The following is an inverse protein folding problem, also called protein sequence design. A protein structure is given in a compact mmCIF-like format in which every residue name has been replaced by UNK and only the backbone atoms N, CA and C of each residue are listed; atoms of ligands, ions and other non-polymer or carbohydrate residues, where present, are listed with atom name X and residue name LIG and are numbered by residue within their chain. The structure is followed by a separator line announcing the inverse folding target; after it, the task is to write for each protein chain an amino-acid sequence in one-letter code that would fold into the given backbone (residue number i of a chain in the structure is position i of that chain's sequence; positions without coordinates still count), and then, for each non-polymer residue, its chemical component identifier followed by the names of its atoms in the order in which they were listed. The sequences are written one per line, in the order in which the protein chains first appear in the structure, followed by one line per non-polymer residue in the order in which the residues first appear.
data_IF_799427300485
#
_entry.id   IF_799427300485
#
_cell.length_a   1.000
_cell.length_b   1.000
_cell.length_c   1.000
_cell.angle_alpha   90.00
_cell.angle_beta   90.00
_cell.angle_gamma   90.00
#
_symmetry.space_group_name_H-M   'P 1'
#
loop_
_entity.id
_entity.type
_entity.pdbx_description
1 polymer ?
#
# COMPACT_ATOMS: atom_id res chain seq x y z
N UNK A 1 -5.37 2.65 29.66
CA UNK A 1 -4.16 2.99 29.20
C UNK A 1 -4.59 2.59 27.16
N UNK A 2 -3.71 3.34 26.39
CA UNK A 2 -4.21 2.93 25.08
C UNK A 2 -3.02 1.52 24.75
N UNK A 3 -3.40 0.50 24.62
CA UNK A 3 -2.31 -0.49 24.08
C UNK A 3 -1.42 -0.18 22.55
N UNK A 4 -0.23 0.19 22.30
CA UNK A 4 0.57 -0.37 21.64
C UNK A 4 0.26 -1.46 20.47
N UNK A 5 -0.66 -1.01 19.36
CA UNK A 5 -0.59 -2.01 18.08
C UNK A 5 0.31 -1.93 17.22
N UNK A 6 0.98 -2.99 16.58
CA UNK A 6 1.75 -3.57 16.19
C UNK A 6 1.41 -4.15 15.04
N UNK A 7 1.86 -4.56 13.28
CA UNK A 7 2.21 -4.61 12.33
C UNK A 7 2.91 -5.47 11.73
N UNK A 8 2.82 -6.60 11.42
CA UNK A 8 3.97 -6.95 10.40
C UNK A 8 4.09 -7.09 8.79
N UNK A 9 4.96 -6.41 8.85
CA UNK A 9 4.77 -6.46 7.37
C UNK A 9 5.05 -7.63 6.32
N UNK A 10 3.94 -8.06 5.35
CA UNK A 10 4.26 -9.04 4.52
C UNK A 10 5.59 -9.12 3.77
N UNK A 11 6.36 -7.97 3.39
CA UNK A 11 7.36 -7.46 2.73
C UNK A 11 8.45 -8.56 3.81
N UNK A 12 9.01 -8.65 4.58
CA UNK A 12 9.49 -9.87 5.66
C UNK A 12 9.71 -10.96 4.98
N UNK A 13 7.97 -11.13 4.56
CA UNK A 13 8.51 -13.10 3.81
C UNK A 13 8.97 -13.26 2.34
N UNK A 14 9.33 -11.80 1.74
CA UNK A 14 10.23 -12.19 0.80
C UNK A 14 11.90 -12.88 0.95
N UNK A 15 12.48 -12.95 2.44
CA UNK A 15 13.26 -13.69 2.80
C UNK A 15 12.96 -14.59 4.10
N UNK A 16 11.94 -15.38 3.78
CA UNK A 16 11.40 -16.55 4.16
C UNK A 16 11.01 -17.73 3.37
N UNK A 17 12.20 -18.66 4.01
CA UNK A 17 11.51 -20.09 3.01
C UNK A 17 10.34 -20.23 3.15
N UNK A 18 9.50 -20.75 2.56
CA UNK A 18 8.12 -21.66 2.57
C UNK A 18 6.74 -21.33 2.86
N UNK A 19 6.29 -19.96 3.48
CA UNK A 19 4.70 -19.84 3.46
C UNK A 19 3.81 -20.46 2.32
N UNK A 20 2.99 -21.40 3.15
CA UNK A 20 2.60 -22.44 1.76
C UNK A 20 1.58 -21.56 1.58
N UNK A 21 0.92 -20.44 2.48
CA UNK A 21 -0.33 -19.46 1.53
C UNK A 21 -0.60 -17.90 1.93
N UNK A 22 -0.75 -17.38 1.56
CA UNK A 22 -1.33 -15.76 1.99
C UNK A 22 -2.25 -16.31 3.29
N UNK A 23 -2.98 -17.03 3.19
CA UNK A 23 -4.27 -17.55 4.26
C UNK A 23 -2.91 -18.30 5.21
N UNK A 24 -2.31 -18.96 5.31
CA UNK A 24 -0.90 -18.96 6.37
C UNK A 24 -0.66 -18.25 7.14
N UNK A 25 -0.21 -17.59 6.75
CA UNK A 25 0.77 -16.36 6.73
C UNK A 25 0.19 -15.35 7.82
N UNK A 26 -1.01 -14.90 6.97
CA UNK A 26 -2.18 -13.96 7.88
C UNK A 26 -2.58 -14.38 9.00
N UNK A 27 -2.70 -15.75 9.15
CA UNK A 27 -3.22 -16.64 10.05
C UNK A 27 -2.13 -16.60 11.22
N UNK A 28 -1.04 -17.29 11.35
CA UNK A 28 0.07 -17.03 11.88
C UNK A 28 0.02 -15.24 12.51
N UNK A 29 0.42 -14.39 11.95
CA UNK A 29 0.53 -12.87 11.97
C UNK A 29 -0.74 -12.59 13.08
N UNK A 30 -1.66 -13.17 12.86
CA UNK A 30 -3.25 -12.95 13.59
C UNK A 30 -3.23 -13.37 14.88
N UNK A 31 -2.66 -14.49 15.04
CA UNK A 31 -2.53 -15.60 16.18
C UNK A 31 -1.79 -15.16 16.78
N UNK A 32 -0.51 -14.49 16.47
CA UNK A 32 0.40 -13.77 17.75
C UNK A 32 0.00 -12.15 18.53
N UNK A 33 -1.36 -11.50 17.55
CA UNK A 33 -1.96 -9.94 18.09
C UNK A 33 -1.53 -9.56 17.23
N UNK A 34 -1.04 -9.27 15.82
CA UNK A 34 -0.56 -8.19 14.95
C UNK A 34 -1.30 -8.03 13.75
N UNK A 35 -1.39 -6.64 13.95
CA UNK A 35 -2.13 -6.37 12.66
C UNK A 35 -1.40 -6.98 11.35
N UNK A 36 -1.79 -6.58 9.78
CA UNK A 36 -1.12 -7.20 8.83
C UNK A 36 -0.88 -5.69 7.58
N UNK A 37 0.61 -5.78 7.09
CA UNK A 37 0.93 -4.92 6.32
C UNK A 37 1.08 -5.29 5.63
N UNK A 38 0.23 -5.35 4.62
CA UNK A 38 -0.14 -5.76 3.10
C UNK A 38 1.06 -4.99 1.90
N UNK A 39 1.98 -5.46 0.95
CA UNK A 39 2.60 -5.27 -0.08
C UNK A 39 1.75 -5.65 -1.45
N UNK A 40 1.93 -4.82 -2.50
CA UNK A 40 0.90 -5.14 -3.42
C UNK A 40 1.24 -6.24 -4.62
N UNK A 41 2.73 -6.86 -4.78
CA UNK A 41 3.02 -7.15 -5.70
C UNK A 41 3.53 -8.44 -5.04
N UNK A 42 3.30 -9.60 -6.05
CA UNK A 42 3.31 -11.08 -5.21
C UNK A 42 3.60 -11.91 -6.85
N UNK A 43 4.00 -12.82 -6.77
CA UNK A 43 4.55 -13.88 -7.52
C UNK A 43 3.73 -15.26 -7.51
N UNK A 44 3.24 -15.43 -6.32
CA UNK A 44 1.90 -16.53 -6.26
C UNK A 44 1.55 -15.99 -5.11
N UNK A 45 0.18 -16.72 -4.66
CA UNK A 45 -0.45 -16.49 -2.93
C UNK A 45 -0.74 -18.11 -2.19
N UNK A 46 -0.07 -19.39 -3.20
CA UNK A 46 0.16 -20.74 -2.83
C UNK A 46 1.07 -20.82 -4.05
N UNK A 47 2.29 -21.17 -3.34
CA UNK A 47 2.85 -20.92 -2.06
C UNK A 47 3.09 -18.92 -1.98
N UNK A 48 2.83 -18.48 -0.96
CA UNK A 48 2.73 -17.20 -0.55
C UNK A 48 4.08 -16.49 -1.14
N UNK A 49 4.11 -16.32 -2.28
CA UNK A 49 5.65 -15.19 -3.14
C UNK A 49 5.46 -14.27 -3.27
N UNK A 50 5.54 -12.93 -1.79
CA UNK A 50 5.93 -11.64 -2.26
C UNK A 50 6.63 -11.37 -3.45
N UNK A 51 6.93 -10.02 -4.00
CA UNK A 51 8.10 -9.93 -5.06
C UNK A 51 8.86 -8.73 -4.70
N UNK A 52 9.76 -8.99 -4.73
CA UNK A 52 10.82 -7.19 -4.90
C UNK A 52 10.71 -6.60 -6.70
N UNK A 53 9.78 -6.51 -6.66
CA UNK A 53 8.90 -5.41 -7.90
C UNK A 53 9.94 -4.30 -8.91
N UNK A 54 11.28 -3.55 -8.08
CA UNK A 54 12.12 -2.89 -8.64
C UNK A 54 13.12 -4.05 -9.08
N UNK A 55 13.28 -4.96 -9.09
CA UNK A 55 14.74 -5.95 -9.48
C UNK A 55 13.86 -6.19 -11.15
N UNK A 56 14.89 -6.13 -11.94
CA UNK A 56 14.99 -6.30 -13.19
C UNK A 56 14.18 -7.80 -13.79
N UNK A 57 14.69 -8.54 -13.18
CA UNK A 57 14.25 -9.97 -13.26
C UNK A 57 12.53 -10.41 -12.94
N UNK A 58 12.33 -9.62 -11.75
CA UNK A 58 11.12 -9.80 -10.79
C UNK A 58 9.98 -8.84 -12.57
N UNK A 59 10.33 -7.31 -13.06
CA UNK A 59 9.61 -6.85 -14.01
C UNK A 59 9.63 -7.65 -15.41
N UNK A 60 10.75 -8.91 -15.96
CA UNK A 60 10.86 -9.75 -16.49
C UNK A 60 10.01 -11.13 -16.76
N UNK A 61 9.72 -11.15 -15.41
CA UNK A 61 9.03 -12.46 -15.04
C UNK A 61 7.45 -11.80 -15.15
N UNK A 62 6.87 -10.86 -14.45
CA UNK A 62 5.61 -10.54 -14.44
C UNK A 62 5.43 -10.94 -12.85
N UNK A 63 4.41 -10.38 -12.39
CA UNK A 63 3.89 -10.55 -11.19
C UNK A 63 2.58 -9.91 -10.97
N UNK A 64 1.61 -10.54 -10.13
CA UNK A 64 0.41 -9.82 -9.59
C UNK A 64 0.31 -9.03 -8.87
N UNK A 65 -0.83 -8.26 -8.56
CA UNK A 65 -1.23 -6.84 -8.24
C UNK A 65 -1.98 -7.35 -7.01
N UNK A 66 -2.44 -7.18 -5.99
CA UNK A 66 -3.68 -7.46 -4.68
C UNK A 66 -4.57 -6.22 -5.07
N UNK A 67 -3.97 -5.05 -5.52
CA UNK A 67 -5.10 -4.11 -5.71
C UNK A 67 -5.73 -4.53 -7.18
N UNK A 68 -5.52 -5.45 -7.62
CA UNK A 68 -6.94 -5.48 -8.80
C UNK A 68 -8.10 -6.09 -8.15
N UNK A 69 -8.86 -5.55 -9.24
CA UNK A 69 -10.43 -6.10 -8.45
C UNK A 69 -10.74 -7.60 -8.82
N UNK A 70 -10.03 -8.27 -9.18
CA UNK A 70 -10.16 -10.06 -9.23
C UNK A 70 -9.71 -10.34 -7.75
N UNK A 71 -8.59 -10.15 -6.90
CA UNK A 71 -8.13 -10.58 -5.43
C UNK A 71 -9.36 -10.01 -4.46
N UNK A 72 -10.23 -8.78 -4.76
CA UNK A 72 -10.89 -8.01 -3.48
C UNK A 72 -12.03 -8.76 -2.75
N UNK A 73 -12.71 -9.83 -3.39
CA UNK A 73 -13.26 -10.39 -2.88
C UNK A 73 -12.81 -11.88 -1.68
N UNK A 74 -11.75 -12.39 -2.17
CA UNK A 74 -10.94 -12.91 -1.81
C UNK A 74 -10.06 -12.28 -0.54
N UNK A 75 -9.85 -10.66 -0.66
CA UNK A 75 -8.91 -10.13 0.30
C UNK A 75 -10.11 -9.81 1.71
N UNK A 76 -11.49 -9.52 1.03
CA UNK A 76 -12.46 -9.51 1.99
C UNK A 76 -12.78 -10.12 2.88
N UNK A 77 -12.77 -11.95 2.45
CA UNK A 77 -13.06 -12.92 3.30
C UNK A 77 -11.78 -13.06 4.15
N UNK A 78 -10.73 -12.56 3.67
CA UNK A 78 -9.26 -13.47 4.37
C UNK A 78 -8.93 -12.25 5.61
N UNK A 79 -8.69 -11.39 5.46
CA UNK A 79 -8.70 -9.57 6.29
C UNK A 79 -10.09 -9.50 7.11
N UNK A 80 -11.10 -10.54 7.16
CA UNK A 80 -12.32 -9.92 7.80
C UNK A 80 -11.78 -10.14 9.28
N UNK A 81 -12.12 -8.95 9.89
CA UNK A 81 -11.60 -8.60 11.50
C UNK A 81 -10.15 -8.33 11.72
N UNK A 82 -9.27 -8.21 10.41
CA UNK A 82 -7.83 -8.13 11.13
C UNK A 82 -7.44 -6.95 10.41
N UNK A 83 -6.67 -6.06 11.76
CA UNK A 83 -6.68 -5.14 11.44
C UNK A 83 -5.25 -4.90 10.00
N UNK A 84 -5.38 -4.17 9.25
CA UNK A 84 -4.95 -3.85 8.06
C UNK A 84 -4.41 -2.70 7.59
N UNK A 85 -2.58 -2.79 7.05
CA UNK A 85 -2.08 -1.36 6.44
C UNK A 85 -1.96 -1.90 5.43
N UNK A 86 -1.60 -1.11 4.16
CA UNK A 86 -1.17 -0.97 2.69
C UNK A 86 0.15 -0.59 2.09
N UNK A 87 1.27 -1.22 1.82
CA UNK A 87 1.86 -0.56 1.48
C UNK A 87 1.24 0.08 -0.21
N UNK A 88 1.56 1.27 -1.03
CA UNK A 88 0.88 1.56 -2.27
C UNK A 88 1.70 0.72 -3.44
N UNK A 89 1.09 0.99 -4.46
CA UNK A 89 2.10 0.52 -6.27
C UNK A 89 2.94 2.01 -6.05
N UNK A 90 3.66 1.79 -6.46
CA UNK A 90 4.48 2.75 -7.44
C UNK A 90 5.86 3.03 -6.41
N UNK A 91 6.85 2.86 -6.63
CA UNK A 91 7.87 3.50 -5.96
C UNK A 91 8.34 4.77 -7.37
N UNK A 92 9.09 6.09 -6.96
CA UNK A 92 9.76 6.68 -7.88
C UNK A 92 10.33 5.91 -9.05
N UNK A 93 10.84 4.99 -9.15
CA UNK A 93 11.05 3.60 -10.52
C UNK A 93 10.50 3.25 -11.31
N UNK A 94 11.10 3.65 -12.63
CA UNK A 94 10.09 3.15 -13.59
C UNK A 94 10.30 1.77 -13.86
N UNK A 95 9.47 0.54 -14.32
CA UNK A 95 8.16 0.86 -15.17
C UNK A 95 7.02 1.12 -14.28
N UNK A 96 6.75 0.86 -12.60
CA UNK A 96 5.80 0.60 -11.62
C UNK A 96 5.49 1.79 -11.17
N UNK A 97 5.56 3.26 -11.90
CA UNK A 97 5.34 4.63 -11.30
C UNK A 97 3.40 4.97 -11.43
N UNK A 98 3.14 4.77 -10.59
CA UNK A 98 1.63 5.63 -10.95
C UNK A 98 1.21 6.98 -10.72
N UNK A 99 0.36 7.28 -11.77
CA UNK A 99 0.72 8.89 -11.78
C UNK A 99 -0.72 9.19 -11.85
N UNK A 100 -1.81 8.38 -11.80
CA UNK A 100 -3.41 9.17 -12.39
C UNK A 100 -4.13 8.68 -11.08
N UNK A 101 -5.26 9.49 -10.98
CA UNK A 101 -6.35 9.66 -9.90
C UNK A 101 -6.78 8.41 -9.73
N UNK A 102 -7.15 7.37 -11.38
CA UNK A 102 -7.73 6.06 -11.31
C UNK A 102 -6.79 5.11 -10.50
N UNK A 103 -5.49 5.30 -10.93
CA UNK A 103 -4.03 4.29 -10.30
C UNK A 103 -4.50 4.43 -8.56
N UNK A 104 -4.83 5.08 -8.33
CA UNK A 104 -4.48 5.87 -6.53
C UNK A 104 -6.11 5.31 -6.43
N UNK A 105 -7.06 5.54 -6.75
CA UNK A 105 -8.59 5.81 -6.90
C UNK A 105 -8.74 4.04 -6.64
N UNK A 106 -8.68 2.60 -7.48
CA UNK A 106 -8.24 1.40 -7.39
C UNK A 106 -7.78 0.89 -5.90
N UNK A 107 -6.73 1.82 -5.60
CA UNK A 107 -6.15 0.85 -3.78
C UNK A 107 -6.93 1.67 -2.95
N UNK A 108 -7.38 2.48 -3.29
CA UNK A 108 -8.53 3.19 -2.11
C UNK A 108 -9.42 2.08 -1.77
N UNK A 109 -10.50 1.83 -3.14
CA UNK A 109 -11.08 1.05 -2.74
C UNK A 109 -10.88 -0.37 -2.64
N UNK A 110 -10.00 -0.71 -3.06
CA UNK A 110 -9.55 -2.08 -2.18
C UNK A 110 -9.58 -2.10 -0.96
N UNK A 111 -8.43 -0.86 -0.41
CA UNK A 111 -8.28 -1.09 0.96
C UNK A 111 -9.55 -0.68 1.91
N UNK A 112 -10.35 0.44 1.13
CA UNK A 112 -11.46 0.12 1.83
C UNK A 112 -12.37 -0.59 1.92
N UNK A 113 -12.64 -1.81 0.88
CA UNK A 113 -13.50 -2.90 1.01
C UNK A 113 -12.70 -3.78 1.65
N UNK A 114 -10.92 -3.87 1.99
CA UNK A 114 -11.47 -4.66 3.05
C UNK A 114 -11.51 -4.61 4.49
N UNK A 115 -11.19 -3.18 4.77
CA UNK A 115 -11.81 -2.42 6.05
C UNK A 115 -9.95 -2.17 6.49
N UNK A 116 -9.56 -1.85 5.60
CA UNK A 116 -8.32 -0.98 6.41
C UNK A 116 -8.46 0.23 6.47
N UNK A 117 -7.59 1.26 7.08
CA UNK A 117 -7.71 1.76 7.79
C UNK A 117 -6.25 3.22 6.47
N UNK A 118 -5.68 2.45 6.72
CA UNK A 118 -3.58 2.87 5.69
C UNK A 118 -3.00 2.58 4.65
N UNK A 119 -2.91 3.57 4.04
CA UNK A 119 -2.08 3.07 2.74
C UNK A 119 -0.52 4.33 2.60
N UNK A 120 -0.03 3.89 3.02
CA UNK A 120 1.75 4.37 2.96
C UNK A 120 2.06 4.71 1.24
N UNK A 121 2.28 5.92 0.98
CA UNK A 121 2.58 6.23 -0.28
C UNK A 121 3.75 6.96 -0.65
N UNK A 122 4.47 6.10 -1.06
CA UNK A 122 5.97 6.97 -1.96
C UNK A 122 5.16 8.30 -2.98
N UNK A 123 4.63 7.91 -3.82
CA UNK A 123 4.21 9.42 -5.05
C UNK A 123 2.60 9.22 -4.87
N UNK A 124 2.53 10.73 -5.20
CA UNK A 124 0.90 10.72 -5.42
C UNK A 124 0.81 11.80 -6.85
N UNK A 125 0.91 11.08 -7.50
CA UNK A 125 1.31 11.62 -9.46
C UNK A 125 2.59 12.09 -8.95
N UNK A 126 2.56 13.23 -10.25
CA UNK A 126 4.34 13.33 -10.92
C UNK A 126 4.58 14.09 -10.03
N UNK A 127 3.86 14.87 -9.08
CA UNK A 127 3.75 16.56 -8.30
C UNK A 127 4.05 16.09 -6.95
N UNK A 128 3.58 15.17 -6.32
CA UNK A 128 4.41 14.77 -5.02
C UNK A 128 4.79 13.05 -4.78
N UNK A 129 6.56 13.58 -4.89
CA UNK A 129 6.98 11.93 -4.59
C UNK A 129 7.87 12.43 -3.26
N UNK A 130 8.44 11.05 -3.09
CA UNK A 130 9.85 10.75 -1.79
C UNK A 130 10.51 12.00 -1.66
N UNK A 131 10.91 12.51 -3.32
CA UNK A 131 12.00 13.48 -3.16
C UNK A 131 11.59 15.08 -3.55
N UNK A 132 10.42 15.24 -4.11
CA UNK A 132 10.01 16.67 -4.81
C UNK A 132 8.45 16.80 -4.29
N UNK A 133 8.13 17.84 -4.32
CA UNK A 133 6.37 18.36 -4.06
C UNK A 133 6.53 19.96 -4.82
N UNK A 134 6.18 19.72 -6.28
CA UNK A 134 5.60 20.85 -7.06
C UNK A 134 4.55 21.52 -6.37
N UNK A 135 4.09 23.23 -7.15
CA UNK A 135 2.75 23.30 -7.09
C UNK A 135 1.62 23.35 -8.19
N UNK A 136 2.29 22.38 -8.73
CA UNK A 136 0.28 21.60 -9.18
C UNK A 136 0.34 20.21 -8.35
N UNK A 137 -0.53 20.49 -7.22
CA UNK A 137 -1.12 19.89 -6.44
C UNK A 137 -2.89 18.85 -6.82
N UNK A 138 -3.36 19.46 -8.20
CA UNK A 138 -4.29 18.84 -8.20
C UNK A 138 -4.16 17.53 -7.74
N UNK A 139 -3.89 16.65 -8.37
CA UNK A 139 -3.94 15.16 -8.46
C UNK A 139 -4.34 14.59 -7.19
N UNK A 140 -2.87 15.25 -6.49
CA UNK A 140 -3.16 15.35 -4.77
C UNK A 140 -3.88 15.33 -4.16
N UNK A 141 -4.82 16.56 -4.13
CA UNK A 141 -5.90 16.91 -4.08
C UNK A 141 -7.33 16.29 -4.45
N UNK A 142 -7.22 15.77 -5.62
CA UNK A 142 -8.31 14.50 -5.84
C UNK A 142 -7.86 13.81 -4.90
N UNK A 143 -7.08 13.10 -4.89
CA UNK A 143 -6.44 11.66 -4.50
C UNK A 143 -7.15 11.43 -2.65
N UNK A 144 -6.54 12.60 -1.86
CA UNK A 144 -6.34 13.06 -0.78
C UNK A 144 -8.36 13.02 -0.68
N UNK A 145 -8.66 14.10 -1.11
CA UNK A 145 -10.31 14.01 -1.08
C UNK A 145 -10.87 12.75 -1.53
N UNK A 146 -11.23 11.94 -2.29
CA UNK A 146 -11.32 10.29 -2.45
C UNK A 146 -10.99 9.23 -1.27
N UNK A 147 -9.97 9.69 -0.57
CA UNK A 147 -9.48 9.05 0.20
C UNK A 147 -10.35 8.99 1.52
N UNK A 148 -10.15 10.40 2.13
CA UNK A 148 -11.73 10.81 2.86
C UNK A 148 -12.91 10.27 2.70
N UNK A 149 -13.05 10.55 1.70
CA UNK A 149 -15.06 9.67 1.40
C UNK A 149 -14.78 8.47 1.46
N UNK A 150 -13.82 7.81 1.78
CA UNK A 150 -13.39 6.43 2.01
C UNK A 150 -12.86 5.61 3.55
N UNK A 151 -13.11 6.36 3.99
CA UNK A 151 -12.37 6.79 5.50
C UNK A 151 -11.08 6.15 5.40
N UNK A 152 -10.08 5.79 4.31
CA UNK A 152 -8.68 5.69 4.19
C UNK A 152 -7.86 7.17 4.36
N UNK A 153 -6.57 6.92 5.10
CA UNK A 153 -5.53 7.43 5.70
C UNK A 153 -4.62 7.37 4.89
N UNK A 154 -4.05 8.29 3.95
CA UNK A 154 -2.37 8.31 3.25
C UNK A 154 -1.60 8.66 4.02
N UNK A 155 -0.57 7.69 4.05
CA UNK A 155 0.34 7.93 4.88
C UNK A 155 1.73 8.36 4.15
N UNK A 156 2.30 9.50 3.83
CA UNK A 156 3.04 9.98 3.23
C UNK A 156 4.28 9.07 3.33
N UNK A 157 5.22 8.44 2.67
CA UNK A 157 6.47 7.64 2.78
C UNK A 157 7.45 8.72 1.98
N UNK A 158 7.52 9.59 2.68
CA UNK A 158 8.88 10.81 1.82
C UNK A 158 10.36 11.07 2.53
N UNK A 159 10.82 10.92 2.40
CA UNK A 159 12.31 11.18 2.78
C UNK A 159 12.49 12.65 3.28
N UNK A 160 11.70 13.79 2.61
CA UNK A 160 11.57 14.88 2.71
C UNK A 160 10.43 15.21 3.18
N UNK A 161 10.99 15.74 4.89
CA UNK A 161 10.09 16.35 5.52
C UNK A 161 9.30 17.55 5.09
N UNK A 162 10.31 18.53 4.37
CA UNK A 162 9.42 19.61 3.42
C UNK A 162 8.17 18.96 2.15
N UNK A 163 9.23 17.87 1.70
CA UNK A 163 7.68 17.66 1.16
C UNK A 163 6.44 17.06 1.66
N UNK A 164 6.18 16.96 3.10
CA UNK A 164 5.29 16.61 3.63
C UNK A 164 4.65 18.05 3.79
N UNK A 165 5.08 18.84 4.48
CA UNK A 165 4.85 20.24 5.07
C UNK A 165 4.25 20.48 3.81
N UNK A 166 4.74 20.63 2.56
CA UNK A 166 3.91 21.60 1.55
C UNK A 166 2.55 20.58 0.93
N UNK A 167 2.65 19.07 0.79
CA UNK A 167 1.55 18.67 0.85
C UNK A 167 0.40 18.15 1.54
N UNK A 168 0.66 18.92 2.60
CA UNK A 168 -0.75 19.40 3.44
C UNK A 168 -1.56 20.19 3.92
N UNK A 169 -0.62 21.22 2.83
CA UNK A 169 -0.87 22.93 3.43
C UNK A 169 -0.82 23.34 4.43
N UNK A 170 -0.14 22.82 5.28
CA UNK A 170 -0.10 23.69 7.02
C UNK A 170 0.67 24.44 6.80
N UNK A 171 0.93 25.30 5.74
CA UNK A 171 1.44 26.65 5.72
C UNK A 171 0.71 27.88 4.52
N UNK A 172 -0.34 27.45 4.45
CA UNK A 172 -1.01 28.84 4.15
C UNK A 172 -1.98 29.17 5.04
N UNK A 173 -1.14 30.51 5.84
CA UNK A 173 -1.81 31.12 6.58
C UNK A 173 -1.27 32.48 6.12
#
# INVERSE_FOLDING_TARGET
MKKIKYYTSLWNYIYHDEPQSLEEVVAQVRNEGFGVELWPYFFSLKPYRPTLQTRPISIKRGFNDLFDITYREQLQDLFSGVETSWHSRGTGEKPLKISTFQEHAQQIDTAAAIGSSIISVHDIGYTLTNTQVTNNVTVANQVVEYATTRGITLALETGSFEACLKATNKYQV
#
